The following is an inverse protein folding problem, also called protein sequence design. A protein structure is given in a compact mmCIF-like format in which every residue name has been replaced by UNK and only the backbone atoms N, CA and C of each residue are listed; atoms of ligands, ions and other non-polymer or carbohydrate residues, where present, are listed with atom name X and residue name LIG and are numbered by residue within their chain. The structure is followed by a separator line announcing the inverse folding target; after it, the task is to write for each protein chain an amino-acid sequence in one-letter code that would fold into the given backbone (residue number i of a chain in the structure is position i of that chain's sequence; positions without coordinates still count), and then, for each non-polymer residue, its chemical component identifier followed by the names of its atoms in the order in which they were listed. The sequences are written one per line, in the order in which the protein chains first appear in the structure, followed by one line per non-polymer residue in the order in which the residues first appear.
data_IF_661406122955
#
_entry.id   IF_661406122955
#
_cell.length_a   1.000
_cell.length_b   1.000
_cell.length_c   1.000
_cell.angle_alpha   90.00
_cell.angle_beta   90.00
_cell.angle_gamma   90.00
#
_symmetry.space_group_name_H-M   'P 1'
#
loop_
_entity.id
_entity.type
_entity.pdbx_description
1 polymer ?
#
# COMPACT_ATOMS: atom_id res chain seq x y z
N UNK A 1 25.89 -10.47 32.24
CA UNK A 1 24.22 -10.04 32.88
C UNK A 1 23.94 -9.91 31.51
N UNK A 2 22.92 -11.63 31.22
CA UNK A 2 21.72 -11.66 30.37
C UNK A 2 20.79 -10.22 30.19
N UNK A 3 20.69 -9.47 29.45
CA UNK A 3 19.58 -8.67 29.24
C UNK A 3 18.48 -9.61 28.97
N UNK A 4 17.55 -9.44 30.29
CA UNK A 4 15.78 -9.55 29.99
C UNK A 4 15.11 -9.27 28.69
N UNK A 5 15.67 -10.62 27.73
CA UNK A 5 14.79 -10.49 26.36
C UNK A 5 13.92 -10.67 26.71
N UNK A 6 12.42 -9.63 26.55
CA UNK A 6 11.54 -10.19 25.87
C UNK A 6 10.87 -9.53 24.93
N UNK A 7 10.35 -10.94 24.18
CA UNK A 7 9.69 -10.44 22.83
C UNK A 7 8.55 -9.68 22.87
N UNK A 8 8.10 -9.26 24.09
CA UNK A 8 6.87 -8.23 23.72
C UNK A 8 6.98 -6.79 23.98
N UNK A 9 8.41 -6.36 24.30
CA UNK A 9 9.08 -5.49 24.02
C UNK A 9 10.08 -5.06 22.90
N UNK A 10 10.40 -6.04 21.85
CA UNK A 10 10.96 -6.22 20.72
C UNK A 10 10.22 -5.57 19.82
N UNK A 11 10.44 -4.14 19.62
CA UNK A 11 9.49 -3.16 18.67
C UNK A 11 10.47 -3.03 17.61
N UNK A 12 10.55 -2.91 16.13
CA UNK A 12 10.75 -2.00 15.32
C UNK A 12 11.22 -0.71 15.14
N UNK A 13 9.83 -0.37 15.86
CA UNK A 13 9.60 1.48 15.61
C UNK A 13 8.95 2.05 17.08
N UNK A 14 9.09 3.43 17.87
CA UNK A 14 8.29 3.85 18.58
C UNK A 14 6.74 3.74 18.61
N UNK A 15 5.99 3.49 19.54
CA UNK A 15 4.76 3.58 19.55
C UNK A 15 4.25 5.12 19.71
N UNK A 16 3.11 5.51 18.87
CA UNK A 16 2.48 6.84 18.05
C UNK A 16 1.02 6.25 18.32
N UNK A 17 0.30 7.33 18.74
CA UNK A 17 -1.06 7.65 18.96
C UNK A 17 -1.79 9.05 18.15
N UNK A 18 -2.83 8.54 17.71
CA UNK A 18 -3.57 9.60 16.59
C UNK A 18 -3.48 10.71 16.81
N UNK A 19 -2.56 11.29 18.13
CA UNK A 19 -2.42 12.24 18.48
C UNK A 19 -0.97 12.97 17.86
N UNK A 20 -0.61 11.69 17.94
CA UNK A 20 1.27 12.24 17.19
C UNK A 20 1.40 12.11 15.64
N UNK A 21 0.13 12.40 14.79
CA UNK A 21 0.24 12.64 13.42
C UNK A 21 -0.02 13.94 13.25
N UNK A 22 0.75 14.18 11.65
CA UNK A 22 0.29 15.68 11.48
C UNK A 22 -0.03 15.34 9.64
N UNK A 23 -1.26 16.27 9.04
CA UNK A 23 -1.62 16.20 8.02
C UNK A 23 0.25 16.53 7.19
N UNK A 24 -0.03 16.15 5.76
CA UNK A 24 1.66 16.04 5.16
C UNK A 24 2.29 15.33 5.43
N UNK A 25 2.35 14.90 6.31
CA UNK A 25 3.42 13.30 6.96
C UNK A 25 3.58 12.14 5.70
N UNK A 26 4.49 11.98 4.94
CA UNK A 26 4.75 11.01 3.99
C UNK A 26 5.48 9.84 4.55
N UNK A 27 5.07 9.01 3.64
CA UNK A 27 5.26 7.04 4.56
C UNK A 27 5.52 6.49 2.52
N UNK A 28 6.84 6.72 2.47
CA UNK A 28 7.06 6.01 0.91
C UNK A 28 7.48 4.48 1.56
N UNK A 29 6.72 3.89 0.96
CA UNK A 29 6.68 2.33 0.80
C UNK A 29 8.09 1.74 -0.20
N UNK A 30 8.70 0.40 -0.18
CA UNK A 30 9.43 -0.12 -1.25
C UNK A 30 8.83 -0.25 -2.46
N UNK A 31 9.81 0.70 -3.41
CA UNK A 31 10.11 0.43 -4.92
C UNK A 31 10.03 -1.31 -4.82
N UNK A 32 9.71 -1.26 -6.22
CA UNK A 32 9.29 -2.71 -7.04
C UNK A 32 9.12 -2.64 -8.75
N UNK A 33 10.51 -3.21 -9.05
CA UNK A 33 10.30 -3.73 -10.46
C UNK A 33 9.03 -4.58 -10.93
N UNK A 34 8.04 -4.65 -11.54
CA UNK A 34 7.25 -5.34 -11.72
C UNK A 34 7.22 -6.96 -12.36
N UNK A 35 7.61 -7.94 -12.00
CA UNK A 35 7.97 -8.97 -12.76
C UNK A 35 7.13 -9.95 -13.01
N UNK A 36 7.18 -11.09 -13.92
CA UNK A 36 5.73 -12.10 -13.99
C UNK A 36 5.47 -13.21 -12.58
N UNK A 37 6.62 -12.94 -11.68
CA UNK A 37 6.51 -13.35 -10.51
C UNK A 37 5.33 -12.66 -9.63
N UNK A 38 5.24 -11.49 -10.22
CA UNK A 38 4.13 -10.22 -8.98
C UNK A 38 2.89 -11.20 -9.76
N UNK A 39 2.91 -11.44 -11.29
CA UNK A 39 1.58 -11.78 -12.14
C UNK A 39 0.97 -13.01 -11.43
N UNK A 40 1.93 -13.86 -11.26
CA UNK A 40 2.07 -15.27 -10.94
C UNK A 40 0.75 -15.45 -9.85
N UNK A 41 1.87 -14.74 -8.78
CA UNK A 41 1.75 -14.41 -7.57
C UNK A 41 -0.10 -13.53 -7.01
N UNK A 42 -0.35 -12.64 -7.86
CA UNK A 42 -1.41 -12.40 -7.73
C UNK A 42 -2.51 -12.83 -8.13
N UNK A 43 -2.56 -13.70 -9.22
CA UNK A 43 -3.61 -14.32 -9.89
C UNK A 43 -3.85 -15.31 -9.24
N UNK A 44 -2.53 -16.24 -8.56
CA UNK A 44 -2.62 -17.48 -7.66
C UNK A 44 -3.52 -16.98 -6.02
N UNK A 45 -3.54 -15.94 -6.10
CA UNK A 45 -4.54 -15.43 -4.88
C UNK A 45 -5.81 -15.07 -4.79
N UNK A 46 -5.97 -14.40 -6.31
CA UNK A 46 -7.68 -13.36 -6.58
C UNK A 46 -7.78 -14.42 -7.68
N UNK A 47 -7.56 -15.05 -8.07
CA UNK A 47 -8.47 -16.21 -8.90
C UNK A 47 -8.63 -15.69 -10.16
N UNK A 48 -8.08 -14.17 -10.21
CA UNK A 48 -8.17 -13.13 -11.68
C UNK A 48 -7.63 -14.03 -12.64
N UNK A 49 -7.93 -14.58 -13.43
CA UNK A 49 -7.52 -15.37 -14.81
C UNK A 49 -7.64 -14.87 -16.34
N UNK A 50 -8.10 -13.48 -16.35
CA UNK A 50 -8.35 -12.89 -17.47
C UNK A 50 -7.13 -13.04 -18.34
N UNK A 51 -6.53 -13.24 -19.61
CA UNK A 51 -5.92 -13.47 -20.69
C UNK A 51 -4.70 -12.39 -20.49
N UNK A 52 -5.51 -11.48 -20.48
CA UNK A 52 -4.77 -9.91 -20.54
C UNK A 52 -3.37 -9.77 -19.29
N UNK A 53 -3.48 -10.77 -18.69
CA UNK A 53 -2.20 -11.28 -17.36
C UNK A 53 -1.15 -11.58 -17.56
N UNK A 54 -1.41 -12.98 -18.55
CA UNK A 54 -0.53 -13.99 -18.20
C UNK A 54 -0.49 -14.49 -19.45
N UNK A 55 -1.18 -14.27 -20.99
CA UNK A 55 -1.15 -14.41 -22.24
C UNK A 55 -0.35 -13.28 -23.04
N UNK A 56 0.94 -13.58 -24.03
CA UNK A 56 0.87 -12.65 -24.12
C UNK A 56 0.78 -12.36 -25.70
N UNK A 57 0.10 -13.53 -26.28
CA UNK A 57 -0.43 -13.30 -27.97
C UNK A 57 -1.35 -12.99 -27.43
N UNK A 58 -2.11 -12.70 -26.69
CA UNK A 58 -3.59 -12.18 -26.32
C UNK A 58 -3.18 -10.46 -26.44
N UNK A 59 -1.94 -10.38 -25.30
CA UNK A 59 -1.88 -8.99 -25.17
C UNK A 59 -1.44 -8.19 -26.56
N UNK A 60 -0.62 -8.74 -27.38
CA UNK A 60 -0.37 -8.52 -28.46
C UNK A 60 -1.22 -8.24 -29.68
N UNK A 61 -2.71 -9.27 -29.96
CA UNK A 61 -3.61 -8.86 -30.49
C UNK A 61 -4.58 -7.74 -30.16
N UNK A 62 -4.54 -7.56 -28.70
CA UNK A 62 -5.13 -6.15 -28.54
C UNK A 62 -4.52 -5.23 -28.47
N UNK A 63 -3.16 -4.78 -28.56
CA UNK A 63 -2.55 -3.70 -28.78
C UNK A 63 -1.93 -3.36 -27.35
N UNK A 64 -1.17 -4.63 -26.60
CA UNK A 64 -0.64 -4.06 -24.92
C UNK A 64 0.94 -4.52 -25.50
N UNK A 65 1.58 -3.37 -25.56
CA UNK A 65 3.06 -3.64 -25.34
C UNK A 65 3.63 -5.07 -25.07
N UNK A 66 3.10 -5.70 -23.53
CA UNK A 66 3.35 -7.14 -22.82
C UNK A 66 2.37 -7.15 -21.50
N UNK A 67 2.43 -8.26 -21.21
CA UNK A 67 1.71 -8.31 -19.87
C UNK A 67 0.89 -7.13 -19.14
N UNK A 68 0.14 -7.09 -18.76
CA UNK A 68 -0.69 -5.90 -18.08
C UNK A 68 -0.96 -6.18 -16.76
N UNK A 69 -0.48 -5.44 -15.71
CA UNK A 69 -0.98 -6.53 -14.32
C UNK A 69 -2.18 -5.52 -13.99
N UNK A 70 -2.81 -6.60 -12.76
CA UNK A 70 -3.72 -6.64 -12.67
C UNK A 70 -3.79 -5.06 -11.96
N UNK A 71 -5.14 -4.40 -12.07
CA UNK A 71 -5.20 -3.01 -11.42
C UNK A 71 -5.15 -3.21 -9.82
N UNK A 72 -5.46 -4.58 -9.08
CA UNK A 72 -5.60 -4.57 -7.94
C UNK A 72 -4.39 -5.67 -7.09
N UNK A 73 -3.26 -5.83 -8.03
CA UNK A 73 -2.05 -5.71 -7.95
C UNK A 73 -1.57 -4.65 -7.56
N UNK A 74 -1.43 -4.40 -8.29
CA UNK A 74 -0.97 -2.67 -8.39
C UNK A 74 -1.48 -1.59 -6.83
N UNK A 75 -2.81 -1.87 -6.64
CA UNK A 75 -3.00 -1.65 -5.55
C UNK A 75 -2.26 -2.29 -4.37
N UNK A 76 -2.38 -3.40 -4.22
CA UNK A 76 -1.78 -4.11 -3.37
C UNK A 76 -0.72 -3.68 -2.33
N UNK A 77 0.33 -3.27 -3.61
CA UNK A 77 1.62 -1.90 -3.16
C UNK A 77 1.69 -0.83 -2.55
N UNK A 78 -0.08 -0.19 -2.72
CA UNK A 78 -0.48 0.60 -1.77
C UNK A 78 -0.34 0.06 -0.19
N UNK A 79 -0.41 -0.60 0.19
CA UNK A 79 -0.86 -1.23 1.69
C UNK A 79 0.39 -1.03 2.92
N UNK A 80 0.15 0.04 3.80
CA UNK A 80 0.96 0.24 4.24
C UNK A 80 1.70 -0.47 4.87
N UNK A 81 1.19 -2.36 5.28
CA UNK A 81 2.47 -3.03 5.63
C UNK A 81 3.70 -3.18 5.21
N UNK A 82 3.64 -2.74 3.76
CA UNK A 82 4.85 -2.28 3.41
C UNK A 82 5.99 -1.64 3.97
N UNK A 83 5.72 -0.62 4.90
CA UNK A 83 6.43 0.51 5.46
C UNK A 83 6.45 0.52 6.87
N UNK A 84 7.07 1.58 7.10
CA UNK A 84 7.05 2.00 8.50
C UNK A 84 5.42 2.23 9.43
N UNK A 85 4.89 2.40 8.91
CA UNK A 85 3.58 2.87 9.55
C UNK A 85 2.90 1.93 10.23
N UNK A 86 2.29 0.79 10.15
CA UNK A 86 1.84 -0.10 11.13
C UNK A 86 2.85 -0.50 12.13
N UNK A 87 3.96 0.05 12.05
CA UNK A 87 5.32 -0.56 13.13
C UNK A 87 5.04 0.36 14.19
N UNK A 88 4.80 1.67 13.73
CA UNK A 88 4.45 2.90 14.76
C UNK A 88 3.14 2.78 15.04
N UNK A 89 2.44 2.05 15.22
CA UNK A 89 0.66 2.02 15.03
C UNK A 89 0.21 0.90 15.78
N UNK A 90 1.09 0.30 16.25
CA UNK A 90 1.03 -1.61 16.62
C UNK A 90 -0.21 -1.71 17.68
N UNK A 91 0.02 -0.85 18.76
CA UNK A 91 -1.15 -0.73 19.80
C UNK A 91 -2.45 -0.20 19.18
N UNK A 92 -1.91 0.94 18.81
CA UNK A 92 -3.53 2.20 18.59
C UNK A 92 -3.89 1.64 17.33
N UNK A 93 -3.75 0.78 16.48
CA UNK A 93 -4.80 0.19 15.54
C UNK A 93 -5.84 -0.63 15.54
N UNK A 94 -6.66 -0.23 15.57
CA UNK A 94 -8.23 -0.94 15.49
C UNK A 94 -9.02 -1.60 14.33
N UNK A 95 -8.49 -0.71 12.93
CA UNK A 95 -9.24 -1.34 11.84
C UNK A 95 -8.94 -0.31 10.54
N UNK A 96 -8.65 -1.10 9.79
CA UNK A 96 -8.64 -0.58 8.21
C UNK A 96 -10.41 -0.31 7.80
N UNK A 97 -10.59 0.72 7.67
CA UNK A 97 -11.84 1.32 7.39
C UNK A 97 -12.50 1.10 6.29
N UNK A 98 -11.51 1.49 4.98
CA UNK A 98 -11.96 2.01 3.79
C UNK A 98 -10.64 2.22 2.86
N UNK A 99 -11.01 1.30 1.93
CA UNK A 99 -10.32 1.69 0.72
C UNK A 99 -10.17 2.38 -0.80
N UNK A 100 -10.36 3.15 -1.40
CA UNK A 100 -10.84 3.75 -2.99
C UNK A 100 -9.49 3.78 -3.62
N UNK A 101 -9.36 3.64 -4.95
CA UNK A 101 -8.54 3.61 -5.75
C UNK A 101 -8.84 3.95 -7.26
N UNK A 102 -8.22 4.56 -8.18
CA UNK A 102 -8.36 4.98 -9.39
C UNK A 102 -7.71 4.48 -10.13
N UNK A 103 -7.05 3.68 -11.26
CA UNK A 103 -6.25 2.70 -12.12
C UNK A 103 -6.30 3.81 -12.98
N UNK A 104 -5.55 4.70 -13.15
CA UNK A 104 -5.00 5.92 -13.98
C UNK A 104 -4.13 5.37 -15.27
N UNK A 105 -3.27 5.14 -15.28
CA UNK A 105 -2.42 3.99 -16.29
C UNK A 105 -2.20 2.76 -16.43
N UNK A 106 -2.28 2.11 -17.48
CA UNK A 106 -1.72 1.01 -17.60
C UNK A 106 -0.06 0.57 -16.53
N UNK A 107 -0.10 -0.40 -16.04
CA UNK A 107 1.58 -1.01 -15.79
C UNK A 107 1.67 -2.24 -16.45
N UNK A 108 2.65 -2.38 -17.14
CA UNK A 108 3.39 -3.56 -17.52
C UNK A 108 4.77 -4.22 -17.41
N UNK A 109 4.72 -5.72 -17.01
CA UNK A 109 5.91 -6.44 -16.92
C UNK A 109 6.87 -5.47 -16.90
N UNK A 110 8.07 -5.40 -16.14
CA UNK A 110 9.33 -4.77 -16.33
C UNK A 110 8.79 -2.62 -15.96
N UNK A 111 8.07 -2.10 -15.40
CA UNK A 111 7.79 -1.12 -14.93
C UNK A 111 7.99 -1.38 -13.49
N UNK A 112 9.14 -0.40 -13.15
CA UNK A 112 9.51 0.08 -11.68
C UNK A 112 8.39 0.88 -10.87
N UNK A 113 7.68 0.68 -9.95
CA UNK A 113 6.71 1.23 -9.05
C UNK A 113 7.21 1.85 -7.77
N UNK A 114 6.80 3.47 -7.80
CA UNK A 114 6.98 3.84 -6.73
C UNK A 114 5.84 4.34 -5.50
N UNK A 115 5.44 3.10 -4.49
CA UNK A 115 4.17 3.47 -3.55
C UNK A 115 4.71 4.48 -2.54
N UNK A 116 3.46 5.18 -2.13
CA UNK A 116 3.27 6.20 -1.26
C UNK A 116 2.26 6.66 -0.59
N UNK A 117 2.30 6.70 0.61
CA UNK A 117 0.99 7.11 1.42
C UNK A 117 1.39 8.39 2.14
N UNK A 118 0.36 9.41 2.50
CA UNK A 118 0.39 10.90 2.78
C UNK A 118 -0.50 11.04 3.29
N UNK A 119 -0.94 11.66 4.84
CA UNK A 119 -1.69 11.73 5.70
C UNK A 119 -2.59 13.29 5.05
N UNK A 120 -3.42 12.94 4.62
CA UNK A 120 -4.14 14.24 3.86
C UNK A 120 -5.61 14.12 5.24
N UNK A 121 -6.21 14.00 6.02
CA UNK A 121 -6.80 14.26 6.95
C UNK A 121 -6.97 13.25 8.66
N UNK A 122 -7.24 14.38 9.52
CA UNK A 122 -7.20 13.43 10.71
C UNK A 122 -8.30 13.99 11.12
N UNK A 123 -9.43 12.82 11.48
CA UNK A 123 -10.99 13.28 12.27
C UNK A 123 -10.81 12.60 13.28
N UNK A 124 -10.47 12.98 14.47
CA UNK A 124 -10.73 13.53 16.05
C UNK A 124 -12.36 12.49 15.97
N UNK A 125 -12.37 11.32 17.24
CA UNK A 125 -13.41 11.24 17.64
C UNK A 125 -12.95 11.33 19.53
N UNK A 126 -14.47 10.46 19.90
CA UNK A 126 -14.17 10.21 21.48
C UNK A 126 -13.22 9.73 22.12
N UNK A 127 -12.87 8.16 22.03
CA UNK A 127 -11.68 7.57 22.02
C UNK A 127 -10.65 7.55 21.29
N UNK A 128 -10.87 7.07 19.92
CA UNK A 128 -10.63 7.31 19.03
C UNK A 128 -10.16 8.11 17.48
N UNK A 129 -9.71 8.02 16.73
CA UNK A 129 -9.33 8.93 15.81
C UNK A 129 -9.38 7.96 14.44
N UNK A 130 -9.96 8.91 13.03
CA UNK A 130 -9.61 8.40 11.73
C UNK A 130 -8.00 8.98 11.21
N UNK A 131 -7.44 8.20 10.64
CA UNK A 131 -6.13 8.80 9.63
C UNK A 131 -6.55 8.54 8.67
N UNK A 132 -6.70 9.58 7.23
CA UNK A 132 -7.09 9.35 6.18
C UNK A 132 -5.86 9.70 5.25
N UNK A 133 -5.26 8.59 4.52
CA UNK A 133 -4.21 9.01 3.82
C UNK A 133 -4.36 8.84 2.55
N UNK A 134 -3.87 9.55 1.60
CA UNK A 134 -3.98 9.45 -0.13
C UNK A 134 -2.86 9.00 0.08
N UNK A 135 -3.38 7.70 -0.81
CA UNK A 135 -2.01 6.34 -1.73
C UNK A 135 -1.72 6.89 -2.94
N UNK A 136 -0.61 6.95 -3.43
CA UNK A 136 -0.36 7.21 -4.91
C UNK A 136 0.83 5.91 -5.69
N UNK A 137 0.81 5.69 -6.91
CA UNK A 137 1.80 4.62 -6.79
C UNK A 137 2.16 5.98 -8.76
N UNK A 138 3.69 5.91 -8.40
CA UNK A 138 4.39 6.46 -9.90
C UNK A 138 5.05 5.47 -10.59
N UNK A 139 5.66 5.22 -11.80
CA UNK A 139 6.80 4.77 -12.19
C UNK A 139 7.84 4.95 -12.31
N UNK A 140 8.68 4.42 -13.19
CA UNK A 140 9.88 5.18 -13.60
C UNK A 140 9.87 5.79 -14.18
N UNK A 141 9.28 6.76 -14.99
CA UNK A 141 9.33 7.82 -15.66
C UNK A 141 8.22 9.20 -14.71
N UNK A 142 7.91 8.59 -13.60
CA UNK A 142 7.68 9.58 -12.92
C UNK A 142 5.84 9.73 -13.06
N UNK A 143 5.39 8.91 -13.83
CA UNK A 143 4.36 8.58 -14.43
C UNK A 143 3.17 8.48 -12.84
N UNK A 144 2.20 8.58 -12.77
CA UNK A 144 0.97 8.72 -11.58
C UNK A 144 0.32 7.73 -12.67
N UNK A 145 0.28 6.39 -11.90
CA UNK A 145 -0.64 5.42 -12.55
C UNK A 145 -1.55 4.51 -11.54
N UNK A 146 -2.09 4.79 -10.35
CA UNK A 146 -2.54 4.36 -9.51
C UNK A 146 -2.72 5.74 -8.18
N UNK A 147 -3.99 6.14 -8.10
CA UNK A 147 -4.05 7.11 -6.54
C UNK A 147 -5.38 6.35 -6.09
N UNK A 148 -5.53 6.85 -4.96
CA UNK A 148 -6.71 6.62 -3.81
C UNK A 148 -6.59 6.92 -2.43
N UNK A 149 -7.02 6.25 -1.49
CA UNK A 149 -7.42 6.55 -0.62
C UNK A 149 -7.66 5.45 0.71
N UNK A 150 -6.72 5.29 2.00
CA UNK A 150 -6.57 4.69 3.00
C UNK A 150 -7.44 5.36 4.25
N UNK A 151 -7.97 4.81 4.94
CA UNK A 151 -8.76 5.21 6.36
C UNK A 151 -8.69 4.42 7.04
N UNK A 152 -7.66 4.41 8.25
CA UNK A 152 -7.59 3.41 9.45
C UNK A 152 -7.99 4.63 10.56
N UNK A 153 -8.35 3.19 11.53
CA UNK A 153 -9.26 3.95 12.90
C UNK A 153 -8.03 3.39 13.58
N UNK A 154 -7.49 4.81 15.23
CA UNK A 154 -6.52 4.32 15.69
C UNK A 154 -7.13 4.76 17.27
N UNK A 155 -6.78 4.45 18.25
CA UNK A 155 -6.71 4.84 19.23
C UNK A 155 -6.25 6.02 19.91
N UNK A 156 -7.10 7.13 20.21
CA UNK A 156 -6.38 7.92 20.99
C UNK A 156 -5.33 7.75 22.29
N UNK A 157 -4.69 8.46 22.82
CA UNK A 157 -3.75 7.99 23.60
C UNK A 157 -4.73 7.81 25.40
N UNK A 158 -5.52 8.72 25.57
CA UNK A 158 -6.21 8.52 26.62
C UNK A 158 -7.74 8.44 26.09
#
# INVERSE_FOLDING_TARGET
MSQDFDPLRHRLSDQRWFEDFAAGECFRLPSRTITEANFAAFQTVSADNHPIHYDVEFCRAHGHPGLLAHGLQVLCFTTAGAGAFPHQINDSLIGFLELSAKFLKPVYAGDTLYPMLEITGLIPQRTTGVVVMRATVHNQSGALVLEGEHKYLLRKRT
#
